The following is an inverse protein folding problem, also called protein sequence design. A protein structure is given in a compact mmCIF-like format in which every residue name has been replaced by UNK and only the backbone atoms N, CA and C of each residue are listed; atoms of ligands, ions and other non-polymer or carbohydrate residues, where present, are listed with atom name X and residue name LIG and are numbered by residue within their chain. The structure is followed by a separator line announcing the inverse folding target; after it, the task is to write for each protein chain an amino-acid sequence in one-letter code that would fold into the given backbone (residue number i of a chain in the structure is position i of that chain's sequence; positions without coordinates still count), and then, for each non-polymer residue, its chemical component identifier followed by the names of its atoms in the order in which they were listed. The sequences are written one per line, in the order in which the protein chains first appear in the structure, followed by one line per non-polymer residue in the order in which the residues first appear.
data_IF_911840393397
#
_entry.id   IF_911840393397
#
_cell.length_a   1.000
_cell.length_b   1.000
_cell.length_c   1.000
_cell.angle_alpha   90.00
_cell.angle_beta   90.00
_cell.angle_gamma   90.00
#
_symmetry.space_group_name_H-M   'P 1'
#
loop_
_entity.id
_entity.type
_entity.pdbx_description
1 polymer ?
#
# COMPACT_ATOMS: atom_id res chain seq x y z
N UNK A 1 -0.07 0.44 -17.22
CA UNK A 1 -0.37 1.18 -15.63
C UNK A 1 -2.08 1.44 -15.99
N UNK A 2 -2.68 1.27 -14.78
CA UNK A 2 -4.15 1.65 -15.15
C UNK A 2 -4.18 3.37 -14.26
N UNK A 3 -3.97 4.00 -15.26
CA UNK A 3 -4.05 5.47 -14.81
C UNK A 3 -5.35 6.14 -14.88
N UNK A 4 -5.91 6.03 -13.57
CA UNK A 4 -7.00 7.04 -13.64
C UNK A 4 -7.17 6.98 -11.82
N UNK A 5 -7.73 8.32 -11.27
CA UNK A 5 -7.86 8.03 -9.71
C UNK A 5 -9.53 7.65 -9.54
N UNK A 6 -9.60 6.42 -9.48
CA UNK A 6 -10.63 5.57 -9.78
C UNK A 6 -10.61 5.23 -8.44
N UNK A 7 -11.84 4.89 -7.79
CA UNK A 7 -11.91 4.45 -6.22
C UNK A 7 -12.07 2.74 -6.72
N UNK A 8 -10.84 2.26 -5.29
CA UNK A 8 -10.73 0.93 -5.72
C UNK A 8 -11.83 -0.14 -5.10
N UNK A 9 -12.44 -1.28 -5.68
CA UNK A 9 -12.91 -1.75 -5.50
C UNK A 9 -12.22 -3.26 -4.95
N UNK A 10 -12.54 -3.61 -3.23
CA UNK A 10 -11.78 -4.41 -2.24
C UNK A 10 -11.84 -5.24 -1.85
N UNK A 11 -11.83 -7.05 -1.91
CA UNK A 11 -12.67 -8.01 -1.67
C UNK A 11 -12.02 -8.34 -0.46
N UNK A 12 -13.19 -8.68 0.34
CA UNK A 12 -12.99 -9.22 1.39
C UNK A 12 -12.48 -10.64 1.33
N UNK A 13 -11.94 -11.15 2.62
CA UNK A 13 -11.77 -13.04 2.87
C UNK A 13 -12.77 -13.71 2.52
N UNK A 14 -14.07 -13.00 2.50
CA UNK A 14 -15.27 -13.79 2.69
C UNK A 14 -15.50 -13.80 1.38
N UNK A 15 -15.96 -12.82 0.32
CA UNK A 15 -15.42 -12.91 -0.86
C UNK A 15 -14.50 -13.37 -1.65
N UNK A 16 -13.55 -13.60 -1.33
CA UNK A 16 -12.36 -14.61 -1.83
C UNK A 16 -12.92 -15.96 -1.70
N UNK A 17 -13.41 -16.24 -0.43
CA UNK A 17 -14.15 -17.51 -0.70
C UNK A 17 -14.46 -18.22 -1.16
N UNK A 18 -15.64 -17.27 -1.34
CA UNK A 18 -17.12 -17.48 -1.96
C UNK A 18 -16.40 -17.81 -3.03
N UNK A 19 -15.52 -17.04 -4.01
CA UNK A 19 -15.04 -17.14 -5.52
C UNK A 19 -13.89 -18.20 -5.47
N UNK A 20 -13.89 -19.25 -3.96
CA UNK A 20 -12.77 -19.83 -4.51
C UNK A 20 -11.14 -19.21 -4.87
N UNK A 21 -11.02 -18.22 -4.57
CA UNK A 21 -9.51 -17.66 -4.35
C UNK A 21 -9.26 -17.57 -3.58
N UNK A 22 -7.61 -17.91 -3.81
CA UNK A 22 -6.75 -17.96 -2.32
C UNK A 22 -6.31 -16.58 -2.23
N UNK A 23 -5.87 -16.86 -1.05
CA UNK A 23 -5.34 -15.25 -0.21
C UNK A 23 -3.73 -15.03 -0.55
N UNK A 24 -3.85 -14.38 -1.67
CA UNK A 24 -2.10 -13.75 -2.33
C UNK A 24 -1.29 -13.58 -1.13
N UNK A 25 -0.18 -13.56 -1.55
CA UNK A 25 1.23 -13.22 -0.28
C UNK A 25 0.74 -11.59 -0.37
N UNK A 26 1.97 -11.12 0.66
CA UNK A 26 0.98 -9.57 1.33
C UNK A 26 1.84 -8.44 0.50
N UNK A 27 2.59 -8.90 -0.89
CA UNK A 27 3.21 -7.93 -1.87
C UNK A 27 1.59 -7.96 -3.05
N UNK A 28 1.09 -8.86 -3.44
CA UNK A 28 -0.20 -8.39 -4.18
C UNK A 28 -1.38 -8.25 -3.48
N UNK A 29 -1.96 -6.71 -2.95
CA UNK A 29 -3.08 -6.32 -3.00
C UNK A 29 -4.04 -7.00 -3.30
N UNK A 30 -5.27 -6.81 -2.19
CA UNK A 30 -5.97 -7.93 -2.57
C UNK A 30 -7.29 -7.53 -3.83
N UNK A 31 -7.19 -6.07 -4.45
CA UNK A 31 -7.87 -5.58 -5.62
C UNK A 31 -6.56 -5.90 -6.35
N UNK A 32 -5.72 -5.98 -6.82
CA UNK A 32 -5.29 -6.28 -7.33
C UNK A 32 -4.70 -8.11 -7.67
N UNK A 33 -5.29 -8.56 -7.08
CA UNK A 33 -5.43 -10.13 -7.80
C UNK A 33 -5.72 -10.44 -9.23
N UNK A 34 -5.26 -11.06 -9.38
CA UNK A 34 -5.05 -11.79 -10.99
C UNK A 34 -6.48 -12.67 -11.44
N UNK A 35 -7.43 -11.89 -11.02
CA UNK A 35 -8.38 -12.90 -11.23
C UNK A 35 -9.67 -12.03 -12.39
N UNK A 36 -10.05 -12.65 -13.35
CA UNK A 36 -11.49 -11.91 -13.84
C UNK A 36 -12.21 -11.21 -13.34
N UNK A 37 -12.77 -12.05 -12.10
CA UNK A 37 -14.35 -11.41 -11.67
C UNK A 37 -13.64 -10.01 -10.81
N UNK A 38 -12.54 -10.34 -10.22
CA UNK A 38 -11.79 -8.97 -9.53
C UNK A 38 -11.79 -8.00 -9.90
N UNK A 39 -10.75 -8.38 -11.94
CA UNK A 39 -10.65 -7.00 -12.40
C UNK A 39 -11.66 -6.22 -12.69
N UNK A 40 -12.99 -7.20 -13.12
CA UNK A 40 -14.11 -6.51 -14.10
C UNK A 40 -14.95 -6.05 -12.65
N UNK A 41 -14.85 -6.40 -11.21
CA UNK A 41 -15.75 -5.68 -10.31
C UNK A 41 -14.85 -4.04 -10.24
N UNK A 42 -13.85 -3.66 -10.51
CA UNK A 42 -12.92 -2.76 -10.22
C UNK A 42 -13.78 -1.10 -11.06
N UNK A 43 -14.56 -1.85 -12.20
CA UNK A 43 -15.60 -0.71 -12.82
C UNK A 43 -16.73 -0.47 -12.65
N UNK A 44 -16.97 -1.07 -10.98
CA UNK A 44 -18.73 -0.47 -10.41
C UNK A 44 -18.51 0.58 -9.87
N UNK A 45 -17.39 1.39 -9.25
CA UNK A 45 -17.73 2.89 -8.98
C UNK A 45 -18.34 3.81 -10.02
N UNK A 46 -17.36 3.49 -11.53
CA UNK A 46 -17.73 4.60 -12.59
C UNK A 46 -19.31 4.20 -12.94
N UNK A 47 -19.51 2.52 -12.98
CA UNK A 47 -20.94 2.42 -13.28
C UNK A 47 -22.06 2.92 -12.09
N UNK A 48 -21.32 3.24 -11.15
CA UNK A 48 -22.43 3.52 -10.11
C UNK A 48 -22.49 5.27 -10.23
N UNK A 49 -21.08 5.59 -10.56
CA UNK A 49 -21.52 7.24 -11.21
C UNK A 49 -22.16 7.52 -12.46
N UNK A 50 -22.68 6.62 -13.06
CA UNK A 50 -22.94 6.49 -14.12
C UNK A 50 -24.96 6.56 -14.41
N UNK A 51 -25.27 6.47 -12.43
CA UNK A 51 -26.54 5.46 -12.79
C UNK A 51 -26.89 4.30 -13.07
N UNK A 52 -25.87 3.36 -13.32
CA UNK A 52 -25.92 2.18 -13.70
C UNK A 52 -25.99 1.17 -12.54
N UNK A 53 -25.42 0.91 -11.20
CA UNK A 53 -25.60 0.56 -10.46
C UNK A 53 -26.91 -0.11 -10.09
N UNK A 54 -27.19 -0.92 -9.62
CA UNK A 54 -28.40 -1.88 -9.34
C UNK A 54 -28.76 -2.31 -7.84
N UNK A 55 -29.00 -1.50 -7.02
CA UNK A 55 -29.21 -1.69 -5.49
C UNK A 55 -29.56 -3.11 -4.98
N UNK A 56 -29.38 -3.58 -3.86
CA UNK A 56 -30.15 -4.89 -3.24
C UNK A 56 -30.99 -4.64 -2.38
N UNK A 57 -32.14 -4.19 -2.64
CA UNK A 57 -33.26 -3.71 -1.62
C UNK A 57 -33.28 -4.80 -0.79
N UNK A 58 -32.99 -5.89 -0.37
CA UNK A 58 -33.32 -6.89 0.22
C UNK A 58 -32.13 -6.60 1.94
N UNK A 59 -31.39 -5.70 1.24
CA UNK A 59 -30.61 -5.24 2.89
C UNK A 59 -30.84 -3.96 2.95
N UNK A 60 -31.21 -3.82 4.34
CA UNK A 60 -32.51 -2.67 4.26
C UNK A 60 -31.15 -1.64 5.31
N UNK A 61 -30.06 -2.15 6.20
CA UNK A 61 -29.42 -0.94 7.21
C UNK A 61 -28.68 -0.25 6.17
N UNK A 62 -27.85 -1.00 4.81
CA UNK A 62 -26.84 0.27 4.04
C UNK A 62 -27.37 -0.07 2.74
N UNK A 63 -26.81 0.74 1.81
CA UNK A 63 -26.86 0.92 0.51
C UNK A 63 -26.18 -0.48 -0.09
N UNK A 64 -26.59 -1.39 -1.09
CA UNK A 64 -25.06 -2.34 -1.33
C UNK A 64 -25.72 -2.32 -2.81
N UNK A 65 -24.93 -2.75 -3.78
CA UNK A 65 -25.29 -2.89 -5.20
C UNK A 65 -25.16 -4.23 -5.67
N UNK A 66 -25.45 -4.62 -6.69
CA UNK A 66 -25.22 -5.85 -7.77
C UNK A 66 -24.30 -5.58 -8.51
N UNK A 67 -23.34 -6.90 -8.38
CA UNK A 67 -22.33 -7.16 -9.49
C UNK A 67 -22.94 -8.06 -10.64
N UNK A 68 -22.96 -7.91 -11.53
CA UNK A 68 -23.43 -9.41 -12.70
C UNK A 68 -22.78 -9.36 -13.72
N UNK A 69 -21.87 -10.72 -13.82
CA UNK A 69 -21.40 -11.05 -14.70
C UNK A 69 -21.93 -12.32 -15.56
N UNK A 70 -21.68 -13.37 -16.21
CA UNK A 70 -22.65 -14.09 -17.08
C UNK A 70 -22.35 -15.41 -15.92
N UNK A 71 -21.74 -15.71 -14.99
CA UNK A 71 -21.79 -16.99 -13.84
C UNK A 71 -21.70 -16.72 -12.57
N UNK A 72 -20.76 -15.20 -12.21
CA UNK A 72 -20.69 -14.32 -10.91
C UNK A 72 -21.99 -13.93 -10.44
N UNK A 73 -22.34 -13.47 -9.39
CA UNK A 73 -22.94 -12.05 -8.78
C UNK A 73 -22.04 -12.29 -7.30
N UNK A 74 -22.19 -10.74 -7.32
CA UNK A 74 -21.78 -10.25 -5.67
C UNK A 74 -22.43 -9.24 -5.24
N UNK A 75 -22.39 -9.05 -4.44
CA UNK A 75 -22.70 -7.35 -3.39
C UNK A 75 -21.64 -6.78 -3.02
N UNK A 76 -21.58 -5.69 -3.37
CA UNK A 76 -20.73 -4.76 -3.16
C UNK A 76 -21.37 -3.23 -2.59
N UNK A 77 -20.27 -2.57 -1.40
CA UNK A 77 -21.24 -1.58 -0.97
C UNK A 77 -20.03 -0.77 -0.68
N UNK A 78 -20.08 0.74 -0.96
CA UNK A 78 -19.08 1.52 -0.43
C UNK A 78 -19.31 1.79 1.27
N UNK A 79 -18.13 1.41 1.80
CA UNK A 79 -18.49 1.40 3.49
C UNK A 79 -18.36 3.48 3.89
N UNK A 80 -19.10 3.73 5.03
CA UNK A 80 -19.34 4.62 5.70
C UNK A 80 -17.59 5.04 6.30
N UNK A 81 -17.68 6.73 7.03
CA UNK A 81 -17.16 6.64 7.82
C UNK A 81 -16.49 5.66 8.91
N UNK A 82 -17.49 5.23 9.55
CA UNK A 82 -17.42 4.93 10.94
C UNK A 82 -17.41 3.23 10.40
N UNK A 83 -17.59 3.09 9.39
CA UNK A 83 -17.30 1.13 9.38
C UNK A 83 -15.70 1.07 8.85
N UNK A 84 -14.82 2.50 8.79
CA UNK A 84 -13.20 2.11 8.24
C UNK A 84 -12.41 2.46 10.06
N UNK A 85 -11.47 1.83 10.21
CA UNK A 85 -10.89 1.89 11.67
C UNK A 85 -9.95 3.27 11.43
N UNK A 86 -10.19 3.84 12.96
CA UNK A 86 -9.29 5.26 13.13
C UNK A 86 -7.97 5.11 12.39
N UNK A 87 -7.68 6.22 12.05
CA UNK A 87 -6.48 6.16 11.18
C UNK A 87 -6.56 5.95 9.73
N UNK A 88 -7.43 5.15 9.16
CA UNK A 88 -7.23 4.78 7.73
C UNK A 88 -7.64 6.04 6.61
N UNK A 89 -8.23 6.85 7.09
CA UNK A 89 -9.09 7.80 5.94
C UNK A 89 -7.76 9.03 5.84
N UNK A 90 -6.60 9.16 6.54
CA UNK A 90 -5.59 9.69 5.86
C UNK A 90 -4.69 9.09 5.31
N UNK A 91 -4.78 7.94 4.91
CA UNK A 91 -3.68 7.41 3.99
C UNK A 91 -4.22 7.45 2.58
N UNK A 92 -5.48 8.03 2.30
CA UNK A 92 -5.55 8.75 1.35
C UNK A 92 -5.93 8.29 -0.04
N UNK A 93 -5.43 6.79 -0.61
CA UNK A 93 -5.78 5.87 -1.25
C UNK A 93 -6.34 4.82 -1.09
N UNK A 94 -7.06 4.54 -0.18
CA UNK A 94 -7.68 3.37 -0.07
C UNK A 94 -8.95 2.87 -0.68
N UNK A 95 -9.75 2.66 -1.77
CA UNK A 95 -11.07 2.82 -1.62
C UNK A 95 -11.90 2.55 -1.29
N UNK A 96 -12.79 2.97 -1.06
CA UNK A 96 -14.48 2.62 0.17
C UNK A 96 -15.02 1.65 0.01
N UNK A 97 -14.67 0.98 -1.65
CA UNK A 97 -15.47 0.02 -2.41
C UNK A 97 -15.29 -1.30 -1.43
N UNK A 98 -16.13 -2.11 -1.70
CA UNK A 98 -16.00 -3.59 -0.56
C UNK A 98 -16.60 -4.74 -1.44
N UNK A 99 -16.18 -5.48 -1.80
CA UNK A 99 -17.06 -6.67 -2.09
C UNK A 99 -17.05 -7.60 -0.61
N UNK A 100 -18.55 -7.56 -0.30
CA UNK A 100 -19.00 -8.27 0.90
C UNK A 100 -19.35 -9.50 0.90
N UNK A 101 -20.05 -9.80 -0.36
CA UNK A 101 -20.68 -11.29 -0.69
C UNK A 101 -20.17 -11.74 -2.24
N UNK A 102 -19.70 -12.67 -2.53
CA UNK A 102 -19.88 -13.13 -4.01
C UNK A 102 -20.17 -14.64 -4.29
N UNK A 103 -20.85 -15.20 -5.44
CA UNK A 103 -20.67 -16.39 -5.49
C UNK A 103 -21.39 -17.02 -7.14
N UNK A 104 -20.94 -17.89 -7.42
CA UNK A 104 -21.72 -18.75 -8.52
C UNK A 104 -23.23 -18.26 -8.95
N UNK A 105 -23.41 -18.65 -10.04
CA UNK A 105 -24.79 -18.28 -10.70
C UNK A 105 -24.81 -20.30 -10.45
N UNK A 106 -25.95 -20.50 -9.86
CA UNK A 106 -26.52 -22.05 -10.13
C UNK A 106 -28.06 -21.53 -10.71
N UNK A 107 -27.98 -23.14 -11.52
CA UNK A 107 -28.63 -22.71 -12.68
C UNK A 107 -30.11 -22.67 -12.15
N UNK A 108 -31.19 -22.13 -12.76
CA UNK A 108 -32.75 -21.29 -12.93
C UNK A 108 -33.56 -22.10 -11.62
N UNK A 109 -33.36 -22.15 -10.37
CA UNK A 109 -34.12 -22.20 -9.25
C UNK A 109 -34.04 -21.02 -8.77
N UNK A 110 -35.64 -20.10 -8.29
CA UNK A 110 -35.34 -18.90 -7.95
C UNK A 110 -35.42 -19.45 -6.45
N UNK A 111 -35.02 -20.08 -5.66
CA UNK A 111 -34.72 -20.66 -4.34
C UNK A 111 -33.27 -20.74 -4.12
N UNK A 112 -32.68 -20.92 -5.37
CA UNK A 112 -31.12 -20.66 -5.56
C UNK A 112 -30.28 -19.58 -6.14
N UNK A 113 -31.19 -18.03 -5.76
CA UNK A 113 -30.55 -17.02 -6.48
C UNK A 113 -29.75 -16.53 -5.18
N UNK A 114 -28.79 -15.83 -5.75
CA UNK A 114 -27.52 -15.68 -4.82
C UNK A 114 -28.21 -14.51 -3.83
N UNK A 115 -28.81 -13.69 -4.80
CA UNK A 115 -29.03 -12.20 -4.20
C UNK A 115 -30.58 -12.42 -3.39
N UNK A 116 -31.56 -13.82 -3.58
CA UNK A 116 -32.32 -14.22 -2.46
C UNK A 116 -31.42 -15.12 -1.19
N UNK A 117 -30.53 -15.17 -1.60
CA UNK A 117 -30.11 -16.28 -0.17
C UNK A 117 -29.15 -15.01 0.51
N UNK A 118 -28.86 -13.89 0.31
CA UNK A 118 -28.26 -12.95 1.21
C UNK A 118 -29.17 -12.52 2.60
N UNK A 119 -28.64 -11.84 3.55
CA UNK A 119 -29.35 -11.67 5.04
C UNK A 119 -30.03 -9.98 4.62
N UNK A 120 -31.18 -10.20 5.83
CA UNK A 120 -32.02 -8.56 5.30
C UNK A 120 -31.11 -7.37 5.87
N UNK A 121 -29.64 -7.98 6.65
CA UNK A 121 -29.13 -6.97 7.32
C UNK A 121 -27.58 -7.08 6.63
N UNK A 122 -26.40 -6.40 7.05
CA UNK A 122 -25.45 -5.92 6.34
C UNK A 122 -24.14 -6.92 7.50
N UNK A 123 -24.90 -7.45 8.73
CA UNK A 123 -24.13 -8.34 9.75
C UNK A 123 -23.82 -9.25 8.76
N UNK A 124 -22.27 -9.60 9.19
CA UNK A 124 -21.59 -10.62 8.78
C UNK A 124 -21.40 -11.02 7.61
N UNK A 125 -21.55 -9.90 6.87
CA UNK A 125 -21.54 -9.48 5.51
C UNK A 125 -20.19 -8.20 5.50
N UNK A 126 -20.12 -7.28 6.70
CA UNK A 126 -18.87 -5.85 6.10
C UNK A 126 -17.63 -6.80 6.53
N UNK A 127 -16.46 -6.37 6.00
CA UNK A 127 -15.23 -6.50 6.64
C UNK A 127 -14.67 -6.64 7.87
N UNK A 128 -14.00 -7.39 8.01
CA UNK A 128 -13.70 -8.06 9.81
C UNK A 128 -12.05 -7.50 10.01
N UNK A 129 -11.95 -7.93 11.14
CA UNK A 129 -11.05 -7.23 11.90
C UNK A 129 -9.68 -7.89 10.79
N UNK A 130 -9.86 -9.41 10.21
CA UNK A 130 -9.08 -9.83 9.33
C UNK A 130 -8.97 -9.06 8.56
N UNK A 131 -9.61 -8.66 7.44
CA UNK A 131 -9.53 -7.46 6.36
C UNK A 131 -9.07 -6.68 6.68
N UNK A 132 -8.84 -5.80 8.00
CA UNK A 132 -8.45 -4.45 8.43
C UNK A 132 -7.02 -4.83 8.26
N UNK A 133 -6.63 -5.64 8.94
CA UNK A 133 -5.15 -6.27 9.79
C UNK A 133 -4.50 -6.26 8.19
N UNK A 134 -5.10 -7.37 7.49
CA UNK A 134 -4.66 -7.84 6.25
C UNK A 134 -4.49 -6.05 5.26
N UNK A 135 -5.51 -5.41 5.08
CA UNK A 135 -4.98 -4.08 4.28
C UNK A 135 -4.02 -3.24 5.05
N UNK A 136 -3.84 -3.43 6.61
CA UNK A 136 -3.02 -2.48 7.14
C UNK A 136 -1.59 -2.82 6.64
N UNK A 137 -1.24 -4.16 6.68
CA UNK A 137 0.01 -4.94 6.20
C UNK A 137 -0.04 -4.95 4.91
N UNK A 138 -0.39 -4.54 3.89
CA UNK A 138 -0.44 -4.13 2.41
C UNK A 138 0.26 -2.82 2.57
N UNK A 139 -0.54 -2.10 3.01
CA UNK A 139 -0.29 -0.30 3.23
C UNK A 139 1.27 -0.67 3.61
N UNK A 140 1.23 -1.14 4.73
CA UNK A 140 3.42 -1.34 5.42
C UNK A 140 4.07 -1.69 4.48
N UNK A 141 3.61 -2.74 3.64
CA UNK A 141 4.74 -3.64 2.80
C UNK A 141 4.53 -2.03 1.62
N UNK A 142 3.90 -1.57 1.24
CA UNK A 142 3.90 -0.81 0.00
C UNK A 142 4.54 0.35 0.40
N UNK A 143 4.76 0.78 1.73
CA UNK A 143 5.12 2.00 2.10
C UNK A 143 6.82 1.81 2.30
N UNK A 144 6.81 0.58 3.04
CA UNK A 144 8.57 0.01 2.53
C UNK A 144 8.78 -0.10 1.07
N UNK A 145 8.60 -0.05 -0.21
CA UNK A 145 9.14 -0.17 -1.20
C UNK A 145 9.24 1.39 -1.70
N UNK A 146 8.22 2.44 -0.92
CA UNK A 146 8.10 3.68 -1.56
C UNK A 146 9.47 4.12 -0.94
N UNK A 147 9.20 3.84 1.10
CA UNK A 147 11.01 4.50 0.72
C UNK A 147 11.78 4.33 0.46
N UNK A 148 12.36 2.93 0.48
CA UNK A 148 13.31 2.00 -0.15
C UNK A 148 13.69 2.42 -1.67
N UNK A 149 12.52 2.86 -2.23
CA UNK A 149 13.17 3.65 -3.74
C UNK A 149 12.69 5.01 -3.85
N UNK A 150 12.79 5.23 -2.94
CA UNK A 150 13.21 7.16 -2.62
C UNK A 150 14.16 6.87 -1.93
N UNK A 151 14.78 6.50 -1.20
CA UNK A 151 16.25 6.55 -0.55
C UNK A 151 17.08 6.14 -1.69
N UNK A 152 17.12 5.18 -2.64
CA UNK A 152 17.71 4.55 -3.53
C UNK A 152 18.13 5.71 -4.37
N UNK A 153 17.44 6.38 -5.03
CA UNK A 153 16.77 7.43 -6.19
C UNK A 153 18.00 8.65 -5.42
N UNK A 154 17.44 9.07 -4.22
CA UNK A 154 18.06 10.03 -3.61
C UNK A 154 20.05 9.80 -3.73
N UNK A 155 20.04 8.53 -3.32
CA UNK A 155 21.57 8.34 -3.38
C UNK A 155 22.41 7.78 -4.37
N UNK A 156 21.62 7.41 -5.22
CA UNK A 156 21.97 7.62 -6.95
C UNK A 156 22.02 9.22 -7.46
N UNK A 157 20.82 10.17 -7.18
CA UNK A 157 21.27 11.24 -7.36
C UNK A 157 22.16 11.97 -6.85
N UNK A 158 22.39 12.01 -5.65
CA UNK A 158 23.84 12.61 -5.05
C UNK A 158 24.73 11.75 -5.61
N UNK A 159 25.01 10.50 -6.42
CA UNK A 159 26.32 10.22 -6.54
C UNK A 159 26.90 10.55 -8.24
N UNK A 160 25.54 10.92 -8.65
CA UNK A 160 25.58 11.42 -10.20
C UNK A 160 25.64 12.70 -10.29
N UNK A 161 25.66 13.84 -8.97
CA UNK A 161 25.71 14.98 -9.06
C UNK A 161 26.69 15.86 -7.85
N UNK A 162 26.87 15.00 -6.98
CA UNK A 162 27.81 15.52 -6.18
C UNK A 162 27.40 16.11 -5.38
N UNK A 163 26.35 16.09 -5.28
CA UNK A 163 25.35 17.28 -4.14
C UNK A 163 24.79 16.27 -3.03
N UNK A 164 24.09 16.86 -2.13
CA UNK A 164 23.16 16.24 -1.17
C UNK A 164 21.66 16.37 -1.91
N UNK A 165 21.44 15.38 -1.94
CA UNK A 165 19.79 14.89 -2.95
C UNK A 165 18.51 14.71 -1.30
N UNK A 166 17.68 15.57 -1.08
CA UNK A 166 16.88 15.26 -0.25
C UNK A 166 14.89 15.15 -1.22
N UNK A 167 14.09 14.25 -0.30
CA UNK A 167 12.50 14.46 -0.50
C UNK A 167 12.26 14.14 1.13
N UNK A 168 10.79 14.45 0.87
CA UNK A 168 9.79 14.67 2.35
C UNK A 168 9.33 13.23 2.10
N UNK A 169 8.70 11.99 3.10
CA UNK A 169 8.18 10.90 2.95
C UNK A 169 7.33 11.23 4.56
N UNK A 170 6.28 10.94 4.33
CA UNK A 170 5.45 10.69 5.60
C UNK A 170 5.51 11.61 7.08
N UNK A 171 5.91 12.84 6.51
CA UNK A 171 6.13 13.73 7.37
C UNK A 171 7.66 13.05 8.40
N UNK A 172 8.19 12.85 7.55
CA UNK A 172 10.10 12.76 7.59
C UNK A 172 10.76 13.24 6.21
N UNK A 173 11.60 14.09 6.73
CA UNK A 173 12.72 14.78 5.75
C UNK A 173 13.78 13.09 5.46
N UNK A 174 14.25 13.15 4.33
CA UNK A 174 15.54 12.11 3.96
C UNK A 174 16.58 12.66 3.03
N UNK A 175 17.86 13.28 4.04
CA UNK A 175 18.58 13.38 2.88
C UNK A 175 19.79 12.34 2.84
N UNK A 176 20.30 12.29 1.78
CA UNK A 176 21.41 11.55 1.22
C UNK A 176 22.32 12.51 0.28
N UNK A 177 23.79 12.09 0.64
CA UNK A 177 25.06 12.72 0.43
C UNK A 177 25.61 11.48 0.52
N UNK A 178 26.43 12.11 -0.64
CA UNK A 178 27.72 10.84 -1.00
C UNK A 178 28.52 12.07 -1.15
N UNK A 179 29.96 11.64 -0.23
CA UNK A 179 30.71 12.38 -0.24
C UNK A 179 32.18 12.17 -1.17
N UNK A 180 32.61 12.19 -2.23
CA UNK A 180 33.63 11.86 -2.78
C UNK A 180 34.98 12.55 -2.20
N UNK A 181 35.84 11.31 -2.05
CA UNK A 181 37.02 11.31 -0.91
C UNK A 181 37.99 10.14 -1.33
N UNK A 182 38.99 9.66 -0.42
CA UNK A 182 39.55 8.36 -0.92
C UNK A 182 38.54 7.13 -0.21
N UNK A 183 38.03 7.51 0.55
CA UNK A 183 36.63 6.64 1.04
C UNK A 183 35.33 7.13 0.70
N UNK A 184 34.12 6.78 -0.04
CA UNK A 184 32.97 7.18 0.07
C UNK A 184 31.69 7.06 1.13
N UNK A 185 31.59 7.69 1.15
CA UNK A 185 30.55 8.06 2.85
C UNK A 185 28.74 8.44 2.23
N UNK A 186 28.10 7.40 2.94
CA UNK A 186 26.59 8.08 2.27
C UNK A 186 25.97 8.76 4.11
N UNK A 187 25.55 9.59 3.57
CA UNK A 187 24.86 10.05 5.08
C UNK A 187 23.85 10.49 4.59
N UNK A 188 22.73 9.44 6.19
CA UNK A 188 21.31 9.65 5.36
C UNK A 188 20.35 10.17 6.79
N UNK A 189 20.24 11.42 6.37
CA UNK A 189 19.56 12.39 7.28
C UNK A 189 17.80 12.29 7.43
N UNK A 190 17.05 12.41 8.61
CA UNK A 190 15.94 12.68 8.61
C UNK A 190 15.96 13.80 10.22
N UNK A 191 14.70 14.66 10.13
CA UNK A 191 14.24 15.16 10.44
C UNK A 191 12.36 15.22 10.79
N UNK A 192 11.52 15.55 11.14
CA UNK A 192 10.49 15.53 11.83
C UNK A 192 10.20 14.73 13.42
N UNK A 193 8.99 13.86 13.44
CA UNK A 193 8.25 12.92 14.60
C UNK A 193 9.42 11.93 14.26
N UNK A 194 10.27 11.57 15.52
CA UNK A 194 10.95 10.28 15.70
C UNK A 194 10.37 9.21 15.93
N UNK A 195 10.40 8.10 15.06
CA UNK A 195 9.81 6.87 14.63
C UNK A 195 11.12 5.66 14.31
N UNK A 196 11.45 4.64 15.37
CA UNK A 196 12.35 3.78 15.15
C UNK A 196 12.33 2.98 13.63
N UNK A 197 11.04 2.97 14.13
CA UNK A 197 10.35 1.82 12.86
C UNK A 197 11.14 2.17 11.17
N UNK A 198 10.54 4.12 11.00
CA UNK A 198 10.74 4.67 9.86
C UNK A 198 12.00 4.54 9.66
N UNK A 199 13.22 4.99 10.48
CA UNK A 199 14.52 5.09 10.19
C UNK A 199 15.10 3.34 9.91
N UNK A 200 14.64 2.59 10.83
CA UNK A 200 14.83 1.15 10.43
C UNK A 200 14.82 0.89 8.79
N UNK A 201 13.83 1.24 8.12
CA UNK A 201 13.79 1.00 6.77
C UNK A 201 14.19 2.14 6.17
N UNK A 202 14.63 3.13 6.51
CA UNK A 202 15.22 4.05 5.84
C UNK A 202 17.18 3.32 5.38
N UNK A 203 17.45 2.97 6.38
CA UNK A 203 18.90 2.41 6.53
C UNK A 203 18.92 1.13 6.07
N UNK A 204 17.97 0.34 6.25
CA UNK A 204 17.67 -1.39 5.65
C UNK A 204 17.81 -0.87 3.99
N UNK A 205 17.24 0.37 3.32
CA UNK A 205 17.15 0.73 2.11
C UNK A 205 18.41 0.29 1.14
N UNK A 206 19.48 0.77 1.88
CA UNK A 206 21.26 0.85 0.98
C UNK A 206 21.39 -0.73 1.05
N UNK A 207 21.75 -1.32 -0.41
CA UNK A 207 21.68 -2.58 -0.36
C UNK A 207 22.95 -2.84 -0.04
N UNK A 208 23.83 -3.98 0.55
CA UNK A 208 25.21 -4.70 1.19
C UNK A 208 25.86 -3.49 2.24
N UNK A 209 25.44 -2.38 2.95
CA UNK A 209 25.44 -1.81 4.12
C UNK A 209 24.84 -2.99 4.98
N UNK A 210 25.40 -3.12 5.94
CA UNK A 210 25.06 -3.87 7.55
C UNK A 210 24.43 -3.34 8.61
N UNK A 211 23.70 -3.20 9.32
CA UNK A 211 22.87 -2.31 10.67
C UNK A 211 24.13 -2.12 11.49
N UNK A 212 24.95 -2.75 11.43
CA UNK A 212 26.25 -2.22 12.38
C UNK A 212 26.96 -1.74 11.72
N UNK A 213 26.71 -1.06 10.87
CA UNK A 213 27.75 -0.34 9.89
C UNK A 213 27.38 0.71 9.98
N UNK A 214 26.46 1.04 10.40
CA UNK A 214 25.75 2.41 10.92
C UNK A 214 25.68 3.17 11.85
N UNK A 215 26.69 4.50 12.10
CA UNK A 215 26.89 5.34 13.03
C UNK A 215 26.26 6.82 13.19
N UNK A 216 25.54 6.82 13.98
CA UNK A 216 25.12 8.15 14.28
C UNK A 216 25.86 9.45 14.77
N UNK A 217 25.54 10.50 13.78
CA UNK A 217 26.04 11.82 14.12
C UNK A 217 25.70 12.48 15.22
N UNK A 218 26.84 13.06 15.90
CA UNK A 218 28.16 13.35 14.57
C UNK A 218 29.23 12.37 15.53
N UNK A 219 29.95 12.23 14.51
CA UNK A 219 31.29 11.22 14.41
C UNK A 219 32.32 12.47 14.49
N UNK A 220 33.44 12.49 15.30
CA UNK A 220 34.76 12.91 15.28
C UNK A 220 35.27 12.76 13.58
N UNK A 221 35.16 11.62 12.56
CA UNK A 221 35.71 11.26 11.76
C UNK A 221 35.45 12.12 10.39
N UNK A 222 33.62 12.43 10.82
CA UNK A 222 33.19 13.07 9.37
C UNK A 222 32.99 14.70 9.85
N UNK A 223 32.81 15.02 10.98
CA UNK A 223 32.35 16.28 11.09
C UNK A 223 31.39 17.00 10.90
N UNK A 224 30.09 15.86 11.11
CA UNK A 224 29.46 16.06 10.51
C UNK A 224 28.05 16.99 11.77
N UNK A 225 27.46 17.86 11.40
CA UNK A 225 26.35 18.71 12.33
C UNK A 225 24.83 18.69 11.92
N UNK A 226 24.74 17.91 12.83
CA UNK A 226 23.24 17.85 12.49
C UNK A 226 22.46 18.88 12.62
N UNK A 227 21.11 19.28 12.18
CA UNK A 227 20.37 20.54 12.61
C UNK A 227 19.55 20.34 13.82
N UNK A 228 19.26 21.09 14.31
CA UNK A 228 17.68 21.24 15.51
C UNK A 228 16.98 20.30 15.20
N UNK A 229 16.79 18.95 15.69
CA UNK A 229 15.60 17.48 15.69
C UNK A 229 15.61 17.05 14.42
N UNK A 230 17.21 17.00 13.77
CA UNK A 230 18.05 16.25 12.79
C UNK A 230 18.11 14.54 13.59
N UNK A 231 18.31 13.66 13.04
CA UNK A 231 19.31 12.77 13.57
C UNK A 231 19.95 12.35 11.87
N UNK A 232 21.28 12.29 12.11
CA UNK A 232 22.01 11.80 10.86
C UNK A 232 22.78 10.45 10.82
N UNK A 233 22.86 9.77 10.11
CA UNK A 233 23.46 8.26 9.75
C UNK A 233 24.46 8.96 9.03
N UNK A 234 25.26 7.84 9.38
CA UNK A 234 26.94 7.39 8.59
C UNK A 234 27.34 6.49 8.18
N UNK A 235 27.54 5.85 7.08
CA UNK A 235 28.28 4.33 6.49
C UNK A 235 29.08 4.76 5.43
N UNK A 236 30.21 3.80 5.64
CA UNK A 236 31.08 3.95 4.49
C UNK A 236 30.16 2.98 3.06
N UNK A 237 30.22 3.58 2.59
CA UNK A 237 29.22 3.02 0.54
C UNK A 237 30.27 2.24 -0.24
N UNK A 238 29.94 0.62 0.03
CA UNK A 238 30.91 -0.31 -0.99
C UNK A 238 30.85 -0.14 -2.29
N UNK A 239 31.52 -0.01 -3.31
CA UNK A 239 32.21 0.60 -4.67
C UNK A 239 31.12 -0.62 -5.28
N UNK A 240 30.85 -1.79 -5.04
CA UNK A 240 29.75 -2.63 -5.67
C UNK A 240 28.33 -2.11 -5.61
N UNK A 241 28.07 -1.78 -4.50
CA UNK A 241 26.93 -1.40 -4.23
C UNK A 241 26.33 0.54 -4.80
N UNK A 242 27.72 1.06 -4.87
CA UNK A 242 27.56 1.93 -6.03
C UNK A 242 27.17 1.99 -7.31
N UNK A 243 27.82 0.97 -7.66
CA UNK A 243 27.54 0.63 -9.34
C UNK A 243 26.04 -0.30 -9.57
N UNK A 244 25.67 -1.16 -8.84
CA UNK A 244 24.33 -1.24 -8.36
C UNK A 244 23.47 0.01 -8.44
N UNK A 245 23.44 0.73 -6.98
CA UNK A 245 22.47 2.29 -7.76
C UNK A 245 23.03 2.98 -8.52
N UNK A 246 23.71 2.92 -9.51
CA UNK A 246 24.32 3.62 -10.79
C UNK A 246 23.17 2.55 -11.94
N UNK A 247 23.41 1.61 -11.22
CA UNK A 247 22.95 0.92 -12.46
C UNK A 247 21.27 0.58 -12.83
N UNK A 248 20.69 0.79 -11.69
CA UNK A 248 19.04 0.16 -11.45
C UNK A 248 18.61 1.53 -12.42
N UNK A 249 17.98 1.08 -12.79
CA UNK A 249 16.97 1.28 -14.01
C UNK A 249 15.32 2.27 -13.39
N UNK A 250 15.57 3.32 -13.11
CA UNK A 250 14.15 3.81 -12.30
C UNK A 250 12.43 3.45 -12.90
#
# INVERSE_FOLDING_TARGET
MPTSDGEIVRPTRKALADLNIGVPPIETPLHDVDDPHVREMQKLPQYFESGGAEPIRKIRDRVVFKYKSSNVRAAVTRLAAVDLPTGFIELGRIGRWWIIAAGYRKKDSPNEDFYAQLPATSDGLLPTDWDYKRLSAELANRWVDVVSSTVRRLIKTSLETGKPAAATAVNHYIEARVSDGDEVYLTVGTGGVYDPKVIAVILDSVPGVAHEDWFIEPSVELGIQPSTGEVVWSTMLPTTTREQLLSDID
#
